data_IF_140513387397
#
_entry.id   IF_140513387397
#
_cell.length_a   1.000
_cell.length_b   1.000
_cell.length_c   1.000
_cell.angle_alpha   90.00
_cell.angle_beta   90.00
_cell.angle_gamma   90.00
#
_symmetry.space_group_name_H-M   'P 1'
#
loop_
_entity.id
_entity.type
_entity.pdbx_description
1 polymer ?
#
# COMPACT_ATOMS: atom_id res chain seq x y z
N UNK A 1 5.98 15.60 -5.99
CA UNK A 1 5.03 15.39 -5.68
C UNK A 1 4.47 13.86 -5.87
N UNK A 2 4.78 12.63 -5.22
CA UNK A 2 4.08 11.77 -5.80
C UNK A 2 2.92 11.01 -5.82
N UNK A 3 2.13 11.77 -4.47
CA UNK A 3 0.95 10.90 -5.09
C UNK A 3 -0.65 11.30 -6.52
N UNK A 4 -0.71 10.33 -6.58
CA UNK A 4 -1.85 11.09 -7.83
C UNK A 4 -3.23 11.12 -7.05
N UNK A 5 -3.81 11.61 -6.31
CA UNK A 5 -4.64 11.68 -5.92
C UNK A 5 -6.16 11.87 -6.78
N UNK A 6 -7.03 10.56 -6.88
CA UNK A 6 -8.08 9.79 -7.27
C UNK A 6 -9.34 10.52 -6.57
N UNK A 7 -9.55 10.52 -5.45
CA UNK A 7 -10.31 11.03 -4.66
C UNK A 7 -10.49 11.55 -3.31
N UNK A 8 -11.13 12.57 -3.16
CA UNK A 8 -10.71 13.17 -1.80
C UNK A 8 -12.63 12.95 -0.90
N UNK A 9 -12.66 12.20 0.25
CA UNK A 9 -13.89 11.91 0.86
C UNK A 9 -13.72 12.88 2.20
N UNK A 10 -14.95 13.11 2.64
CA UNK A 10 -15.07 13.63 3.98
C UNK A 10 -16.24 12.68 4.74
N UNK A 11 -15.50 12.58 6.25
CA UNK A 11 -16.26 11.35 6.60
C UNK A 11 -17.40 12.87 8.29
N UNK A 12 -18.13 12.97 8.06
CA UNK A 12 -18.65 14.08 9.21
C UNK A 12 -19.32 13.21 10.49
N UNK A 13 -19.63 12.80 10.28
CA UNK A 13 -20.67 11.94 11.61
C UNK A 13 -19.79 11.70 13.15
N UNK A 14 -18.97 10.72 13.02
CA UNK A 14 -18.48 10.65 14.60
C UNK A 14 -16.82 10.79 14.39
N UNK A 15 -16.60 10.51 13.55
CA UNK A 15 -14.60 10.92 13.73
C UNK A 15 -14.32 11.74 12.64
N UNK A 16 -15.03 12.35 12.35
CA UNK A 16 -14.33 13.46 10.92
C UNK A 16 -12.99 13.65 10.65
N UNK A 17 -13.21 12.12 9.52
CA UNK A 17 -12.08 11.92 8.74
C UNK A 17 -11.64 12.47 6.99
N UNK A 18 -10.75 12.70 6.66
CA UNK A 18 -10.42 13.15 5.62
C UNK A 18 -10.10 12.13 4.71
N UNK A 19 -10.13 11.57 3.70
CA UNK A 19 -9.36 10.33 2.95
C UNK A 19 -8.97 11.03 1.52
N UNK A 20 -7.97 10.59 1.61
CA UNK A 20 -6.98 11.26 -0.07
C UNK A 20 -6.75 9.76 -0.56
N UNK A 21 -7.21 9.03 -1.44
CA UNK A 21 -6.69 7.88 -2.43
C UNK A 21 -6.10 8.44 -3.73
N UNK A 22 -5.67 7.48 -3.50
CA UNK A 22 -4.43 7.45 -5.69
C UNK A 22 -3.48 6.58 -5.80
N UNK A 23 -2.40 6.91 -6.13
CA UNK A 23 -1.38 6.17 -6.28
C UNK A 23 -0.38 6.93 -6.31
N UNK A 24 0.91 6.20 -5.67
CA UNK A 24 2.56 6.43 -5.28
C UNK A 24 3.50 6.08 -6.36
N UNK A 25 4.12 6.65 -7.25
CA UNK A 25 4.90 6.07 -8.23
C UNK A 25 6.40 4.77 -6.99
N UNK A 26 6.36 3.91 -7.31
CA UNK A 26 7.51 3.41 -6.49
C UNK A 26 8.74 2.52 -7.21
N UNK A 27 9.63 2.72 -7.42
CA UNK A 27 10.91 2.13 -8.45
C UNK A 27 11.09 0.78 -7.76
N UNK A 28 10.64 -0.35 -8.47
CA UNK A 28 11.72 -1.90 -8.06
C UNK A 28 11.62 -2.15 -9.11
N UNK A 29 13.42 -2.69 -9.34
CA UNK A 29 13.89 -3.74 -9.59
C UNK A 29 14.49 -2.50 -11.06
N UNK A 30 14.19 -1.41 -10.96
CA UNK A 30 14.49 -0.58 -12.42
C UNK A 30 13.25 0.07 -12.97
N UNK A 31 11.70 -0.38 -12.56
CA UNK A 31 10.40 -0.43 -12.90
C UNK A 31 10.22 0.17 -12.02
N UNK A 32 8.96 1.18 -13.13
CA UNK A 32 8.43 2.16 -12.04
C UNK A 32 6.75 1.31 -11.70
N UNK A 33 6.11 0.40 -10.28
CA UNK A 33 5.07 0.52 -10.52
C UNK A 33 4.02 1.88 -9.74
N UNK A 34 2.62 1.97 -9.78
CA UNK A 34 1.88 2.86 -9.37
C UNK A 34 1.24 1.70 -8.53
N UNK A 35 1.38 2.04 -6.93
CA UNK A 35 0.77 1.41 -6.12
C UNK A 35 0.20 2.32 -5.60
N UNK A 36 -1.70 1.91 -5.29
CA UNK A 36 -2.47 2.77 -4.69
C UNK A 36 -2.48 2.20 -3.33
N UNK A 37 -2.40 3.55 -3.02
CA UNK A 37 -2.90 3.91 -1.51
C UNK A 37 -3.58 4.54 -1.00
N UNK A 38 -4.26 4.67 0.24
CA UNK A 38 -5.18 5.49 0.64
C UNK A 38 -5.02 5.96 2.43
N UNK A 39 -4.69 7.57 2.41
CA UNK A 39 -4.88 7.93 3.35
C UNK A 39 -5.70 8.46 4.27
N UNK A 40 -5.79 8.11 5.64
CA UNK A 40 -6.83 8.95 6.63
C UNK A 40 -6.34 9.53 7.22
N UNK A 41 -7.06 10.61 7.19
CA UNK A 41 -6.30 12.25 8.21
C UNK A 41 -7.36 12.85 9.12
N UNK A 42 -6.74 12.78 10.10
CA UNK A 42 -7.79 13.43 11.57
C UNK A 42 -7.97 14.50 10.90
N UNK A 43 -8.76 15.27 11.81
CA UNK A 43 -9.59 17.01 11.72
C UNK A 43 -8.23 17.60 12.19
N UNK A 44 -7.57 17.30 12.92
CA UNK A 44 -6.29 18.12 13.24
C UNK A 44 -4.80 17.30 12.39
N UNK A 45 -5.25 16.88 11.54
CA UNK A 45 -3.85 17.01 10.55
C UNK A 45 -3.37 18.13 10.29
N UNK A 46 -1.82 18.80 10.62
CA UNK A 46 -0.96 17.37 10.37
C UNK A 46 -0.46 17.18 12.49
N UNK A 47 -1.36 18.10 13.30
CA UNK A 47 -1.18 17.45 14.45
C UNK A 47 -0.69 16.05 15.03
N UNK A 48 -1.86 15.17 14.19
CA UNK A 48 -2.29 13.91 14.67
C UNK A 48 -1.65 12.93 13.59
N UNK A 49 -1.41 12.07 14.18
CA UNK A 49 -0.47 10.71 13.17
C UNK A 49 -1.55 10.18 12.23
N UNK A 50 -0.93 10.38 10.21
CA UNK A 50 -2.39 9.51 9.67
C UNK A 50 -2.39 8.52 9.45
N UNK A 51 -3.69 8.20 9.25
CA UNK A 51 -3.15 6.37 8.77
C UNK A 51 -3.60 6.20 7.60
N UNK A 52 -2.55 4.88 7.01
CA UNK A 52 -1.94 4.71 5.74
C UNK A 52 -2.55 3.35 5.34
N UNK A 53 -2.81 3.43 4.19
CA UNK A 53 -3.11 1.63 3.49
C UNK A 53 -3.26 1.59 2.08
N UNK A 54 -2.91 -0.03 2.00
CA UNK A 54 -2.40 -0.38 1.29
C UNK A 54 -3.69 -0.73 0.11
N UNK A 55 -4.35 -0.01 -1.00
CA UNK A 55 -5.59 -0.71 -1.44
C UNK A 55 -5.68 -1.36 -2.78
N UNK A 56 -5.30 -2.48 -2.85
CA UNK A 56 -4.87 -2.84 -3.88
C UNK A 56 -6.31 -3.44 -4.40
N UNK A 57 -5.85 -3.34 -6.20
CA UNK A 57 -6.58 -3.44 -7.31
C UNK A 57 -7.32 -4.99 -7.16
N UNK A 58 -8.05 -5.86 -8.00
CA UNK A 58 -8.36 -6.70 -8.36
C UNK A 58 -7.11 -7.50 -9.05
N UNK A 59 -6.44 -7.69 -9.09
CA UNK A 59 -5.43 -8.62 -10.19
C UNK A 59 -4.19 -8.00 -9.30
N UNK A 60 -3.99 -7.32 -7.78
CA UNK A 60 -3.31 -7.38 -6.99
C UNK A 60 -3.68 -8.10 -5.73
N UNK A 61 -2.28 -8.19 -5.03
CA UNK A 61 -2.71 -8.95 -3.41
C UNK A 61 -1.63 -8.39 -3.01
N UNK A 62 -2.14 -8.03 -1.81
CA UNK A 62 -1.21 -7.68 -0.51
C UNK A 62 -0.11 -8.61 -0.02
N UNK A 63 1.30 -8.27 -0.09
CA UNK A 63 2.11 -8.70 0.63
C UNK A 63 2.95 -8.73 1.44
N UNK A 64 2.13 -9.10 3.04
CA UNK A 64 2.43 -8.75 4.04
C UNK A 64 4.15 -8.89 4.56
N UNK A 65 3.59 -7.94 5.31
CA UNK A 65 5.87 -7.61 5.52
C UNK A 65 5.38 -7.21 7.35
N UNK A 66 6.23 -6.30 7.87
CA UNK A 66 6.67 -5.53 8.67
C UNK A 66 6.21 -4.35 8.89
N UNK A 67 6.08 -3.86 7.62
CA UNK A 67 5.46 -2.29 6.75
C UNK A 67 4.01 -2.47 6.77
N UNK A 68 3.50 -3.99 6.52
CA UNK A 68 1.88 -4.26 5.67
C UNK A 68 1.26 -4.89 6.24
N UNK A 69 0.25 -5.32 6.72
CA UNK A 69 -0.21 -6.44 7.24
C UNK A 69 -1.29 -6.80 6.19
N UNK A 70 -2.20 -7.64 6.36
CA UNK A 70 -2.95 -8.50 5.81
C UNK A 70 -4.40 -7.69 5.45
N UNK A 71 -4.47 -6.55 6.14
CA UNK A 71 -5.42 -5.82 6.23
C UNK A 71 -5.42 -4.53 4.75
N UNK A 72 -3.54 -4.64 4.88
CA UNK A 72 -2.91 -3.57 4.06
C UNK A 72 -2.58 -2.27 4.90
N UNK A 73 -2.73 -2.15 6.15
CA UNK A 73 -2.73 -1.51 6.99
C UNK A 73 -1.06 -1.29 7.27
N UNK A 74 -0.26 0.57 6.90
CA UNK A 74 0.96 0.24 6.78
C UNK A 74 1.28 1.28 8.12
N UNK A 75 2.96 0.14 8.36
CA UNK A 75 3.22 0.48 10.05
C UNK A 75 4.91 0.85 9.22
N UNK A 76 5.06 2.24 9.91
CA UNK A 76 6.88 2.69 9.67
C UNK A 76 6.69 3.56 11.08
N UNK A 77 8.07 3.73 11.15
CA UNK A 77 8.91 4.22 12.14
C UNK A 77 7.65 5.96 12.30
N UNK A 78 8.35 6.43 10.95
CA UNK A 78 7.83 7.64 10.89
C UNK A 78 6.24 8.07 11.34
N UNK A 79 5.37 6.95 11.64
CA UNK A 79 4.08 6.84 11.50
C UNK A 79 4.19 7.09 13.11
N UNK A 80 4.70 5.98 13.61
CA UNK A 80 4.78 5.91 15.15
C UNK A 80 5.47 6.98 16.06
N UNK A 81 6.76 7.75 15.23
CA UNK A 81 7.25 8.53 15.64
C UNK A 81 6.69 10.40 15.11
N UNK A 82 5.41 10.39 14.71
CA UNK A 82 4.91 11.54 14.21
C UNK A 82 4.77 12.72 14.93
N UNK A 83 5.25 14.02 14.62
CA UNK A 83 5.78 15.05 15.35
C UNK A 83 5.57 16.00 14.82
N UNK A 84 4.71 16.97 15.14
CA UNK A 84 4.02 18.41 14.12
C UNK A 84 4.99 18.69 15.01
N UNK A 85 5.88 20.24 14.13
CA UNK A 85 5.21 20.34 12.75
C UNK A 85 6.44 19.50 11.60
N UNK A 86 7.01 18.97 12.04
CA UNK A 86 8.04 17.99 11.18
C UNK A 86 8.24 16.80 10.41
N UNK A 87 6.79 15.96 11.20
CA UNK A 87 6.22 15.33 10.19
C UNK A 87 5.19 16.32 9.21
N UNK A 88 5.38 15.54 8.04
CA UNK A 88 4.61 15.61 6.88
C UNK A 88 3.71 14.58 6.02
N UNK A 89 2.95 14.76 5.40
CA UNK A 89 2.23 13.89 4.23
C UNK A 89 3.35 13.77 3.00
N UNK A 90 3.81 14.64 2.94
CA UNK A 90 4.58 14.34 1.59
C UNK A 90 5.86 14.11 2.73
N UNK A 91 6.63 14.03 3.48
CA UNK A 91 7.55 12.93 3.85
C UNK A 91 7.22 11.63 4.20
N UNK A 92 5.68 10.85 4.67
CA UNK A 92 5.45 10.19 4.77
C UNK A 92 5.18 9.24 3.33
N UNK A 93 5.08 10.06 2.03
CA UNK A 93 4.73 9.26 0.96
C UNK A 93 6.18 9.53 0.49
N UNK A 94 7.02 10.13 0.99
CA UNK A 94 8.47 9.64 0.32
C UNK A 94 9.01 8.20 0.79
N UNK A 95 9.27 8.42 2.20
CA UNK A 95 9.21 7.37 3.35
C UNK A 95 8.84 6.05 2.25
N UNK A 96 7.60 6.25 2.03
CA UNK A 96 6.88 4.84 1.51
C UNK A 96 7.81 4.70 0.33
N UNK A 97 7.64 5.68 -0.56
CA UNK A 97 8.38 5.22 -2.20
C UNK A 97 9.40 4.53 -1.80
N UNK A 98 10.75 4.59 -0.75
CA UNK A 98 11.88 4.20 -0.60
C UNK A 98 11.75 2.66 -0.09
N UNK A 99 10.81 2.49 0.76
CA UNK A 99 10.53 1.48 1.75
C UNK A 99 10.07 -0.15 0.35
N UNK A 100 8.68 0.85 -0.27
CA UNK A 100 8.59 -0.28 -1.26
C UNK A 100 9.36 -0.19 -2.33
N UNK A 101 10.11 0.30 -2.75
CA UNK A 101 11.13 0.16 -3.74
C UNK A 101 11.86 -0.87 -3.59
N UNK A 102 12.17 -1.07 -1.91
CA UNK A 102 13.07 -2.36 -1.62
C UNK A 102 12.23 -3.45 -1.48
N UNK A 103 10.69 -3.31 -0.79
CA UNK A 103 10.01 -4.48 -0.31
C UNK A 103 8.68 -3.88 -0.67
N UNK A 104 8.00 -4.35 -1.77
CA UNK A 104 6.96 -3.83 -2.84
C UNK A 104 5.69 -4.18 -2.09
N UNK A 105 4.72 -3.73 -1.47
CA UNK A 105 3.69 -4.19 -0.55
C UNK A 105 2.35 -4.85 -1.48
N UNK A 106 2.71 -5.44 -2.88
CA UNK A 106 1.73 -6.03 -3.38
C UNK A 106 2.84 -6.89 -4.77
N UNK A 107 1.89 -7.72 -4.71
CA UNK A 107 2.01 -8.63 -6.06
C UNK A 107 1.13 -8.46 -7.32
N UNK A 108 1.58 -9.20 -8.34
CA UNK A 108 0.68 -9.24 -8.98
C UNK A 108 -0.31 -10.91 -9.06
N UNK A 109 -1.38 -10.38 -9.06
CA UNK A 109 -2.24 -12.03 -8.82
C UNK A 109 -1.88 -12.72 -10.35
N UNK A 110 -1.04 -14.07 -9.80
CA UNK A 110 -1.30 -15.08 -11.47
C UNK A 110 -2.43 -15.23 -12.10
N UNK A 111 -2.74 -15.20 -13.12
CA UNK A 111 -3.90 -14.82 -14.31
C UNK A 111 -4.02 -16.72 -13.94
N UNK A 112 -4.62 -17.37 -13.05
CA UNK A 112 -4.95 -18.53 -13.05
C UNK A 112 -6.08 -18.64 -14.42
N UNK A 113 -5.80 -19.15 -15.16
CA UNK A 113 -6.53 -19.26 -16.16
C UNK A 113 -7.50 -20.55 -15.66
N UNK A 114 -7.49 -20.48 -15.30
CA UNK A 114 -7.85 -21.27 -14.88
C UNK A 114 -8.09 -21.98 -14.54
N UNK A 115 -7.44 -21.66 -14.55
CA UNK A 115 -6.88 -22.40 -14.05
C UNK A 115 -6.80 -23.07 -13.47
N UNK A 116 -6.73 -23.37 -13.72
CA UNK A 116 -6.39 -23.54 -13.49
C UNK A 116 -5.27 -23.72 -12.98
N UNK A 117 -5.11 -23.69 -12.98
CA UNK A 117 -4.55 -24.33 -13.04
C UNK A 117 -3.81 -24.28 -12.08
N UNK A 118 -3.76 -24.56 -12.61
CA UNK A 118 -3.11 -24.98 -11.80
C UNK A 118 -2.01 -25.14 -11.44
N UNK A 119 -2.17 -24.73 -11.72
CA UNK A 119 -1.36 -25.29 -11.30
C UNK A 119 -0.72 -25.55 -11.01
N UNK A 120 -0.54 -25.43 -11.18
CA UNK A 120 -0.35 -25.84 -11.05
C UNK A 120 0.76 -26.15 -9.92
N UNK A 121 0.98 -26.10 -10.00
CA UNK A 121 1.53 -26.73 -10.16
C UNK A 121 2.18 -26.78 -10.20
N UNK A 122 1.92 -27.05 -10.09
CA UNK A 122 2.90 -27.76 -9.90
C UNK A 122 3.52 -27.99 -9.93
N UNK A 123 3.30 -28.15 -9.99
CA UNK A 123 3.61 -28.85 -9.51
C UNK A 123 4.82 -29.42 -9.65
N UNK A 124 4.34 -28.73 -9.40
CA UNK A 124 4.48 -30.33 -9.21
C UNK A 124 5.29 -30.19 -9.73
N UNK A 125 5.01 -30.15 -9.87
CA UNK A 125 5.11 -31.35 -9.71
C UNK A 125 5.81 -31.47 -9.19
N UNK A 126 5.33 -31.47 -9.63
CA UNK A 126 6.09 -32.08 -9.49
C UNK A 126 6.43 -32.55 -9.16
N UNK A 127 6.62 -32.75 -9.67
CA UNK A 127 6.46 -33.27 -9.53
C UNK A 127 6.37 -33.84 -9.63
N UNK A 128 6.71 -34.01 -9.78
CA UNK A 128 6.89 -34.80 -9.59
C UNK A 128 6.71 -34.76 -9.68
N UNK A 129 6.61 -35.15 -10.17
CA UNK A 129 5.97 -35.31 -10.13
C UNK A 129 6.16 -35.49 -10.46
N UNK A 130 6.41 -36.09 -10.32
CA UNK A 130 6.19 -36.39 -10.40
C UNK A 130 6.14 -36.30 -9.78
#
# INVERSE_FOLDING_TARGET
MCLVMKNLVFFFLFRRLANISGTIPVIYKEKTYNIPICVWLKIDHPSSCPMAFITPTNDMQIKVSHHVDQTGRIYMQCLDEWRYPDSTLTGLINICREIFGELPPVFAKTKTTSSHNSESVINTQNGNGK
#
